data_IF_949802645236
#
_entry.id   IF_949802645236
#
_cell.length_a   1.000
_cell.length_b   1.000
_cell.length_c   1.000
_cell.angle_alpha   90.00
_cell.angle_beta   90.00
_cell.angle_gamma   90.00
#
_symmetry.space_group_name_H-M   'P 1'
#
loop_
_entity.id
_entity.type
_entity.pdbx_description
1 polymer ?
#
# COMPACT_ATOMS: atom_id res chain seq x y z
N UNK A 1 -4.20 -13.32 -2.85
CA UNK A 1 -3.71 -11.71 -3.83
C UNK A 1 -2.43 -11.96 -3.24
N UNK A 2 -1.72 -11.66 -4.19
CA UNK A 2 -0.02 -10.91 -4.21
C UNK A 2 0.18 -9.84 -3.86
N UNK A 3 1.27 -9.64 -4.12
CA UNK A 3 1.88 -8.22 -3.92
C UNK A 3 1.50 -7.68 -5.38
N UNK A 4 2.42 -8.58 -5.90
CA UNK A 4 2.18 -8.41 -7.57
C UNK A 4 0.58 -7.41 -8.25
N UNK A 5 -0.46 -8.00 -7.73
CA UNK A 5 -1.07 -7.72 -7.90
C UNK A 5 -2.06 -6.30 -7.61
N UNK A 6 -1.51 -5.36 -6.70
CA UNK A 6 -1.81 -4.22 -6.16
C UNK A 6 -0.45 -3.42 -6.77
N UNK A 7 -1.40 -2.33 -7.45
CA UNK A 7 -1.01 -1.29 -8.43
C UNK A 7 -0.97 0.38 -7.41
N UNK A 8 0.28 0.73 -7.25
CA UNK A 8 0.70 2.01 -6.83
C UNK A 8 -0.87 3.10 -6.88
N UNK A 9 -0.54 3.90 -6.40
CA UNK A 9 -1.60 4.53 -6.27
C UNK A 9 -1.23 6.01 -7.53
N UNK A 10 -2.16 6.40 -8.05
CA UNK A 10 -1.98 7.50 -9.23
C UNK A 10 -1.78 8.98 -9.04
N UNK A 11 -1.93 9.68 -7.68
CA UNK A 11 -1.65 10.57 -7.77
C UNK A 11 0.02 10.96 -7.48
N UNK A 12 0.55 12.35 -6.93
CA UNK A 12 1.35 13.00 -7.01
C UNK A 12 2.13 12.15 -5.86
N UNK A 13 3.88 12.20 -5.71
CA UNK A 13 4.34 11.01 -4.31
C UNK A 13 3.85 11.99 -3.43
N UNK A 14 3.80 11.34 -2.40
CA UNK A 14 3.86 12.12 -0.51
C UNK A 14 5.10 11.82 0.17
N UNK A 15 5.09 12.72 0.87
CA UNK A 15 6.32 12.68 1.76
C UNK A 15 6.43 11.98 3.01
N UNK A 16 5.12 11.43 2.95
CA UNK A 16 5.30 10.19 4.20
C UNK A 16 6.11 9.21 4.21
N UNK A 17 6.77 9.00 5.18
CA UNK A 17 7.81 8.16 5.44
C UNK A 17 7.46 6.51 5.41
N UNK A 18 6.10 6.30 6.12
CA UNK A 18 5.14 5.03 6.34
C UNK A 18 4.17 4.98 4.85
N UNK A 19 4.33 6.10 4.07
CA UNK A 19 3.42 5.08 2.95
C UNK A 19 4.49 4.14 1.97
N UNK A 20 3.33 2.92 2.01
CA UNK A 20 4.10 1.81 1.23
C UNK A 20 4.93 1.57 -0.04
N UNK A 21 4.26 2.85 -0.79
CA UNK A 21 4.83 3.27 -2.00
C UNK A 21 5.48 4.29 -2.44
N UNK A 22 5.31 5.54 -1.42
CA UNK A 22 6.53 6.39 -1.78
C UNK A 22 7.39 6.35 -0.65
N UNK A 23 7.15 6.00 0.43
CA UNK A 23 7.92 5.59 1.89
C UNK A 23 8.86 4.53 1.74
N UNK A 24 9.44 4.27 2.93
CA UNK A 24 10.40 3.24 2.46
C UNK A 24 10.00 1.89 3.66
N UNK A 25 8.43 1.94 4.35
CA UNK A 25 7.75 1.21 4.69
C UNK A 25 7.18 -0.36 3.14
N UNK A 26 8.25 -1.29 4.44
CA UNK A 26 8.08 -2.87 3.23
C UNK A 26 6.73 -3.37 3.71
N UNK A 27 6.07 -3.92 2.65
CA UNK A 27 5.05 -4.78 2.79
C UNK A 27 5.68 -5.98 2.70
N UNK A 28 4.59 -6.74 3.78
CA UNK A 28 5.44 -8.21 3.83
C UNK A 28 4.02 -8.96 4.43
N UNK A 29 4.28 -10.37 4.16
CA UNK A 29 2.96 -11.84 4.94
C UNK A 29 1.72 -11.92 3.84
N UNK A 30 0.95 -12.26 4.71
CA UNK A 30 -0.56 -12.28 4.10
C UNK A 30 -1.19 -10.78 3.46
N UNK A 31 -2.27 -10.89 2.90
CA UNK A 31 -2.86 -9.67 1.96
C UNK A 31 -4.60 -10.23 2.06
N UNK A 32 -5.30 -9.34 2.42
CA UNK A 32 -6.33 -9.61 2.83
C UNK A 32 -7.43 -8.75 2.16
N UNK A 33 -8.65 -8.88 1.52
CA UNK A 33 -9.80 -8.07 1.45
C UNK A 33 -11.19 -7.74 2.39
N UNK A 34 -11.08 -6.33 2.55
CA UNK A 34 -12.45 -6.55 3.76
C UNK A 34 -12.95 -4.54 3.07
N UNK A 35 -14.05 -4.58 3.97
CA UNK A 35 -14.80 -3.23 3.71
C UNK A 35 -14.33 -2.21 4.98
N UNK A 36 -13.92 -1.26 4.97
CA UNK A 36 -13.69 -0.34 5.57
C UNK A 36 -14.75 0.68 6.47
N UNK A 37 -14.96 0.33 7.99
CA UNK A 37 -16.20 0.92 8.58
C UNK A 37 -15.83 1.99 9.37
N UNK A 38 -14.55 2.48 9.87
CA UNK A 38 -14.38 3.68 10.15
C UNK A 38 -12.99 4.46 9.76
#
# INVERSE_FOLDING_TARGET
>A
MSYADIKPPEGPPCDDKNCPFHGTLRIRGKILEGVVVS
#
